data_IF_585522596569
#
_entry.id   IF_585522596569
#
_cell.length_a   1.000
_cell.length_b   1.000
_cell.length_c   1.000
_cell.angle_alpha   90.00
_cell.angle_beta   90.00
_cell.angle_gamma   90.00
#
_symmetry.space_group_name_H-M   'P 1'
#
loop_
_entity.id
_entity.type
_entity.pdbx_description
1 polymer ?
#
# COMPACT_ATOMS: atom_id res chain seq x y z
N UNK A 1 17.25 -11.43 30.09
CA UNK A 1 18.05 -12.07 29.87
C UNK A 1 18.03 -13.05 29.26
N UNK A 2 16.82 -13.35 28.17
CA UNK A 2 16.59 -14.24 27.07
C UNK A 2 17.26 -13.82 25.70
N UNK A 3 17.17 -12.61 25.84
CA UNK A 3 17.55 -11.98 25.02
C UNK A 3 19.36 -11.82 24.59
N UNK A 4 19.58 -10.91 26.06
CA UNK A 4 20.89 -11.27 26.50
C UNK A 4 22.33 -10.46 25.80
N UNK A 5 23.67 -11.11 26.01
CA UNK A 5 24.75 -10.40 24.96
C UNK A 5 24.45 -11.59 23.80
N UNK A 6 24.06 -12.62 23.42
CA UNK A 6 23.85 -13.15 22.51
C UNK A 6 23.05 -13.00 21.15
N UNK A 7 22.09 -12.05 21.99
CA UNK A 7 20.74 -11.72 21.36
C UNK A 7 21.64 -10.80 20.64
N UNK A 8 21.68 -9.48 21.42
CA UNK A 8 21.91 -8.65 20.96
C UNK A 8 23.20 -8.60 19.99
N UNK A 9 24.18 -9.35 19.91
CA UNK A 9 24.80 -9.71 19.11
C UNK A 9 24.57 -10.14 17.47
N UNK A 10 23.32 -11.04 17.74
CA UNK A 10 22.67 -11.25 16.72
C UNK A 10 21.81 -10.04 15.64
N UNK A 11 21.21 -9.15 16.55
CA UNK A 11 20.71 -7.87 16.09
C UNK A 11 21.83 -7.02 15.31
N UNK A 12 22.76 -6.67 15.92
CA UNK A 12 23.72 -6.12 15.50
C UNK A 12 24.54 -6.99 14.51
N UNK A 13 24.69 -7.52 14.13
CA UNK A 13 24.81 -8.66 12.73
C UNK A 13 24.34 -8.75 11.65
N UNK A 14 22.74 -8.65 11.80
CA UNK A 14 21.56 -8.57 11.33
C UNK A 14 21.28 -7.63 10.47
N UNK A 15 20.56 -8.03 8.96
CA UNK A 15 20.74 -7.02 7.70
C UNK A 15 18.83 -7.24 7.50
N UNK A 16 18.03 -6.10 8.36
CA UNK A 16 16.61 -6.18 8.36
C UNK A 16 16.74 -5.37 6.71
N UNK A 17 15.48 -5.86 6.31
CA UNK A 17 14.77 -4.97 4.78
C UNK A 17 13.74 -4.21 5.60
N UNK A 18 13.36 -2.92 5.11
CA UNK A 18 12.07 -2.67 5.39
C UNK A 18 11.71 -2.50 3.76
N UNK A 19 10.56 -2.63 3.71
CA UNK A 19 9.61 -2.34 2.28
C UNK A 19 8.62 -1.33 2.63
N UNK A 20 9.14 0.12 2.28
CA UNK A 20 8.06 0.90 2.94
C UNK A 20 8.36 1.62 4.04
N UNK A 21 8.61 3.01 4.09
CA UNK A 21 8.78 4.00 5.10
C UNK A 21 7.19 4.49 5.76
N UNK A 22 6.24 4.06 5.19
CA UNK A 22 5.06 4.88 5.81
C UNK A 22 4.59 4.03 6.76
N UNK A 23 3.15 4.07 7.05
CA UNK A 23 2.75 3.87 8.76
C UNK A 23 2.95 2.56 9.12
N UNK A 24 3.44 1.37 8.75
CA UNK A 24 3.47 0.42 9.26
C UNK A 24 5.04 0.60 9.21
N UNK A 25 5.73 0.96 8.31
CA UNK A 25 7.24 1.33 8.19
C UNK A 25 7.89 2.18 9.27
N UNK A 26 6.85 3.06 9.92
CA UNK A 26 7.76 3.78 10.44
C UNK A 26 8.10 3.54 11.85
N UNK A 27 7.05 2.84 12.73
CA UNK A 27 7.53 2.36 13.90
C UNK A 27 8.50 1.19 13.74
N UNK A 28 8.26 0.65 12.99
CA UNK A 28 9.07 -0.71 12.40
C UNK A 28 10.40 -0.35 12.40
N UNK A 29 10.39 0.34 12.01
CA UNK A 29 12.28 1.14 11.59
C UNK A 29 12.74 1.90 12.57
N UNK A 30 11.77 2.60 13.57
CA UNK A 30 12.36 3.58 14.72
C UNK A 30 12.45 2.69 16.13
N UNK A 31 11.78 1.05 15.81
CA UNK A 31 12.18 0.24 17.34
C UNK A 31 13.07 -0.96 16.55
N UNK A 32 13.68 -1.41 15.59
CA UNK A 32 14.20 -2.05 14.85
C UNK A 32 15.95 -1.51 14.97
N UNK A 33 15.71 0.33 14.66
CA UNK A 33 16.95 1.07 15.12
C UNK A 33 17.72 1.05 16.62
N UNK A 34 16.23 1.09 17.23
CA UNK A 34 16.47 1.29 18.91
C UNK A 34 17.03 0.07 19.43
N UNK A 35 16.29 -0.98 18.67
CA UNK A 35 17.06 -2.21 19.20
C UNK A 35 18.32 -2.83 19.01
N UNK A 36 19.42 -2.12 18.10
CA UNK A 36 20.43 -2.40 17.89
C UNK A 36 20.64 -3.10 16.35
N UNK A 37 19.73 -2.80 15.56
CA UNK A 37 19.69 -4.08 13.94
C UNK A 37 20.74 -3.46 13.44
N UNK A 38 22.22 -4.27 12.80
CA UNK A 38 23.34 -3.37 12.71
C UNK A 38 22.93 -2.98 11.23
N UNK A 39 21.96 -3.29 10.33
CA UNK A 39 21.93 -2.49 9.20
C UNK A 39 20.64 -2.75 9.09
N UNK A 40 20.03 -1.86 8.48
CA UNK A 40 18.66 -0.94 8.01
C UNK A 40 18.77 -1.14 6.85
N UNK A 41 18.25 -1.87 5.52
CA UNK A 41 17.38 -1.67 4.28
C UNK A 41 16.28 -0.39 3.87
N UNK A 42 15.96 0.15 3.59
CA UNK A 42 15.02 1.00 3.41
C UNK A 42 14.55 1.19 1.66
N UNK A 43 13.25 0.28 1.13
CA UNK A 43 12.55 0.03 0.07
C UNK A 43 11.57 1.37 0.18
N UNK A 44 12.19 2.97 -0.48
CA UNK A 44 11.09 3.39 -0.72
C UNK A 44 11.15 4.80 -1.78
N UNK A 45 10.17 5.03 -2.18
CA UNK A 45 10.91 6.56 -3.53
C UNK A 45 9.48 7.44 -3.62
N UNK A 46 9.02 7.60 -2.52
CA UNK A 46 7.55 8.77 -2.20
C UNK A 46 8.42 9.58 -1.37
N UNK A 47 8.13 11.03 -1.93
CA UNK A 47 8.46 12.14 -0.80
C UNK A 47 7.18 12.19 0.37
N UNK A 48 7.79 13.00 1.05
CA UNK A 48 6.67 13.46 2.83
C UNK A 48 5.55 14.44 2.18
N UNK A 49 4.48 13.95 2.75
CA UNK A 49 3.29 14.44 2.60
C UNK A 49 2.30 14.88 3.65
N UNK A 50 1.60 16.43 3.95
CA UNK A 50 0.82 16.58 5.09
C UNK A 50 0.62 15.39 5.04
N UNK A 51 -0.62 15.10 4.43
CA UNK A 51 -1.57 14.12 4.79
C UNK A 51 -0.95 12.83 5.37
N UNK A 52 0.15 12.64 5.43
CA UNK A 52 0.58 11.14 5.46
C UNK A 52 0.93 11.07 7.55
N UNK A 53 1.58 12.52 7.94
CA UNK A 53 2.11 12.86 9.25
C UNK A 53 0.95 12.36 10.22
N UNK A 54 -0.27 11.81 10.32
CA UNK A 54 -1.37 11.19 11.04
C UNK A 54 -0.75 9.92 11.23
N UNK A 55 -0.20 8.97 10.49
CA UNK A 55 0.16 8.53 10.71
C UNK A 55 1.65 7.52 10.44
N UNK A 56 2.70 8.50 9.97
CA UNK A 56 3.69 7.69 9.59
C UNK A 56 4.65 8.73 10.35
N UNK A 57 4.58 8.51 11.81
CA UNK A 57 5.30 8.64 12.96
C UNK A 57 6.80 9.07 12.84
N UNK A 58 7.25 8.26 12.02
CA UNK A 58 9.23 8.47 11.44
C UNK A 58 9.18 9.89 10.80
N UNK A 59 8.36 10.75 10.20
CA UNK A 59 8.62 12.04 9.16
C UNK A 59 7.53 13.10 10.49
N UNK A 60 8.18 13.80 10.24
CA UNK A 60 7.72 15.26 10.67
C UNK A 60 7.32 16.51 9.87
N UNK A 61 6.57 17.33 10.54
CA UNK A 61 6.40 18.77 9.56
C UNK A 61 7.39 19.71 9.28
N UNK A 62 8.77 19.22 9.45
CA UNK A 62 10.22 19.80 8.63
C UNK A 62 10.49 19.11 7.60
N UNK A 63 9.82 17.61 7.39
CA UNK A 63 10.23 16.88 6.48
C UNK A 63 9.12 17.27 4.94
N UNK A 64 8.15 17.56 4.95
CA UNK A 64 7.05 17.45 4.06
C UNK A 64 7.88 18.26 2.87
N UNK A 65 7.58 17.48 1.63
CA UNK A 65 8.69 17.70 0.19
C UNK A 65 9.58 16.70 0.18
N UNK A 66 10.40 16.15 1.89
CA UNK A 66 11.77 15.32 1.17
C UNK A 66 10.92 13.92 1.04
N UNK A 67 12.41 13.33 0.31
CA UNK A 67 12.62 11.77 0.48
C UNK A 67 11.65 11.51 1.45
N UNK A 68 11.00 9.89 1.35
CA UNK A 68 10.67 9.62 2.69
C UNK A 68 12.22 8.54 3.07
N UNK A 69 12.60 8.23 2.43
CA UNK A 69 13.88 7.72 2.36
C UNK A 69 15.25 8.39 3.39
N UNK A 70 15.23 9.26 3.01
CA UNK A 70 16.22 10.29 3.71
C UNK A 70 15.54 10.76 4.74
N UNK A 71 14.48 11.34 5.22
CA UNK A 71 13.79 11.24 6.02
C UNK A 71 13.38 10.51 7.45
N UNK A 72 13.65 9.17 6.99
CA UNK A 72 13.88 8.16 7.91
C UNK A 72 14.81 7.89 8.20
N UNK A 73 16.37 7.82 7.71
CA UNK A 73 17.80 7.77 7.69
C UNK A 73 17.75 8.43 8.46
N UNK A 74 17.89 9.98 8.87
CA UNK A 74 17.81 10.98 9.59
C UNK A 74 17.31 10.79 11.05
N UNK A 75 16.17 10.43 10.91
CA UNK A 75 15.59 9.94 12.09
C UNK A 75 16.30 8.59 12.81
N UNK A 76 16.44 7.92 12.49
CA UNK A 76 17.07 6.69 12.55
C UNK A 76 18.79 6.61 13.54
N UNK A 77 19.52 8.05 12.74
CA UNK A 77 20.63 8.52 12.81
C UNK A 77 20.72 9.15 14.24
N UNK A 78 19.22 9.67 14.44
CA UNK A 78 19.12 10.58 15.77
C UNK A 78 18.48 9.55 17.00
N UNK A 79 18.25 8.43 16.61
CA UNK A 79 17.69 7.55 17.73
C UNK A 79 19.34 6.41 17.82
N UNK A 80 19.48 6.52 16.99
CA UNK A 80 21.35 5.27 16.87
C UNK A 80 21.92 5.39 15.97
N UNK A 81 22.97 6.12 16.16
CA UNK A 81 24.10 6.35 14.99
C UNK A 81 24.61 5.00 14.56
N UNK A 82 24.83 4.06 15.15
CA UNK A 82 26.11 2.50 15.07
C UNK A 82 24.98 2.07 13.82
N UNK A 83 23.80 2.64 13.75
CA UNK A 83 23.06 1.51 12.60
C UNK A 83 22.94 1.90 11.23
N UNK A 84 24.08 0.87 10.38
CA UNK A 84 23.94 1.53 9.12
C UNK A 84 22.34 1.13 8.18
N UNK A 85 22.12 2.29 7.46
CA UNK A 85 21.27 2.38 6.88
C UNK A 85 21.26 2.53 5.30
N UNK A 86 20.87 1.69 4.65
CA UNK A 86 21.36 1.98 3.18
C UNK A 86 19.27 1.50 2.48
N UNK A 87 19.82 3.04 1.67
CA UNK A 87 18.48 3.53 1.16
C UNK A 87 18.56 2.77 -0.52
N UNK A 88 17.43 2.01 -0.57
CA UNK A 88 17.19 1.99 -2.28
C UNK A 88 15.56 2.69 -2.64
N UNK A 89 16.10 4.51 -3.06
CA UNK A 89 15.17 4.85 -3.20
C UNK A 89 14.59 4.77 -5.00
N UNK A 90 13.76 3.35 -4.84
CA UNK A 90 13.21 2.72 -6.09
C UNK A 90 12.06 2.27 -5.95
N UNK A 91 11.31 2.44 -7.03
CA UNK A 91 9.72 1.47 -6.80
C UNK A 91 10.28 0.06 -6.97
N UNK A 92 9.18 -1.08 -6.06
CA UNK A 92 9.93 -2.50 -6.19
C UNK A 92 9.34 -3.73 -7.14
N UNK A 93 9.63 -3.89 -8.54
CA UNK A 93 9.12 -4.67 -9.42
C UNK A 93 10.08 -5.94 -9.60
N UNK A 94 9.61 -6.93 -10.71
CA UNK A 94 10.45 -7.65 -10.81
C UNK A 94 11.52 -7.73 -11.08
N UNK A 95 12.51 -6.59 -11.82
CA UNK A 95 13.35 -6.31 -11.96
C UNK A 95 14.37 -6.15 -10.90
N UNK A 96 14.14 -5.73 -9.81
CA UNK A 96 15.00 -5.22 -9.26
C UNK A 96 15.18 -6.27 -7.50
N UNK A 97 13.82 -6.76 -7.24
CA UNK A 97 13.41 -7.37 -5.95
C UNK A 97 14.34 -8.64 -5.50
N UNK A 98 14.13 -9.53 -6.17
CA UNK A 98 15.60 -10.59 -5.92
C UNK A 98 16.92 -9.96 -5.59
N UNK A 99 17.71 -9.36 -5.92
CA UNK A 99 18.94 -8.84 -5.97
C UNK A 99 18.91 -7.96 -4.50
N UNK A 100 17.77 -6.96 -4.47
CA UNK A 100 17.76 -6.06 -3.43
C UNK A 100 17.58 -7.09 -2.14
N UNK A 101 16.31 -8.38 -1.94
CA UNK A 101 16.19 -9.33 -1.35
C UNK A 101 17.27 -9.92 -0.65
N UNK A 102 17.84 -10.29 -1.45
CA UNK A 102 18.91 -11.29 -1.45
C UNK A 102 20.38 -10.80 -0.25
N UNK A 103 20.68 -9.60 -0.44
CA UNK A 103 21.59 -8.72 0.89
C UNK A 103 20.99 -9.05 2.25
N UNK A 104 19.88 -8.93 2.16
CA UNK A 104 19.07 -9.27 3.89
C UNK A 104 18.79 -10.46 4.48
N UNK A 105 18.86 -10.46 5.91
CA UNK A 105 17.96 -11.80 6.10
C UNK A 105 16.49 -12.35 6.37
N UNK A 106 16.12 -11.18 6.40
CA UNK A 106 14.74 -10.70 6.81
C UNK A 106 13.88 -9.29 6.29
N UNK A 107 12.81 -9.80 6.01
CA UNK A 107 11.97 -8.90 4.88
C UNK A 107 11.09 -8.11 6.07
N UNK A 108 10.99 -7.44 6.22
CA UNK A 108 9.78 -6.54 7.09
C UNK A 108 8.27 -5.32 5.82
N UNK A 109 7.60 -5.94 5.94
CA UNK A 109 6.09 -5.44 4.90
C UNK A 109 5.86 -4.29 5.69
N UNK A 110 6.36 -2.86 5.11
CA UNK A 110 5.15 -1.96 5.32
C UNK A 110 4.20 -1.50 3.94
N UNK A 111 3.87 -2.14 3.11
CA UNK A 111 3.43 -1.80 2.15
C UNK A 111 1.93 -2.17 1.91
N UNK A 112 1.27 -0.84 1.78
CA UNK A 112 -0.67 -1.11 1.79
C UNK A 112 -1.10 -1.64 0.02
N UNK A 113 -0.47 -1.74 -0.91
CA UNK A 113 -1.15 -2.61 -1.78
C UNK A 113 -0.89 -4.22 -2.23
N UNK A 114 -1.87 -4.87 -2.45
CA UNK A 114 -1.76 -5.83 -3.22
C UNK A 114 -0.63 -6.88 -3.98
N UNK A 115 -0.12 -5.69 -5.37
CA UNK A 115 0.61 -6.30 -6.28
C UNK A 115 2.15 -6.46 -5.49
N UNK A 116 2.33 -5.52 -4.96
CA UNK A 116 3.44 -5.31 -3.77
C UNK A 116 3.76 -6.88 -2.85
N UNK A 117 2.91 -6.77 -1.89
CA UNK A 117 2.61 -8.22 -1.06
C UNK A 117 2.62 -9.29 -1.87
N UNK A 118 2.07 -9.39 -3.14
CA UNK A 118 2.41 -10.97 -3.72
C UNK A 118 3.96 -10.91 -4.21
N UNK A 119 4.22 -9.75 -4.77
CA UNK A 119 5.94 -9.76 -5.41
C UNK A 119 6.81 -10.63 -4.28
N UNK A 120 6.43 -9.68 -2.98
CA UNK A 120 7.65 -9.71 -1.61
C UNK A 120 7.00 -10.86 -1.35
N UNK A 121 6.32 -11.71 -1.36
CA UNK A 121 5.60 -12.57 -0.56
C UNK A 121 6.64 -14.12 -1.24
N UNK A 122 6.70 -14.16 -2.69
CA UNK A 122 6.95 -14.63 -3.82
C UNK A 122 8.61 -14.65 -4.25
N UNK A 123 9.17 -13.13 -4.08
CA UNK A 123 10.29 -13.50 -3.59
C UNK A 123 11.18 -13.75 -2.20
N UNK A 124 10.73 -13.94 -1.51
CA UNK A 124 10.71 -14.37 -0.04
C UNK A 124 10.79 -15.75 -0.31
N UNK A 125 10.08 -16.28 -0.61
CA UNK A 125 9.84 -17.89 -0.98
C UNK A 125 10.63 -18.71 -1.84
N UNK A 126 10.82 -17.69 -2.71
CA UNK A 126 12.27 -18.03 -3.71
C UNK A 126 13.49 -18.35 -3.15
N UNK A 127 14.03 -17.11 -2.31
CA UNK A 127 15.11 -17.17 -1.66
C UNK A 127 14.88 -17.33 -0.43
N UNK A 128 13.83 -18.20 0.15
CA UNK A 128 13.83 -19.02 1.44
C UNK A 128 14.20 -17.50 2.58
N UNK A 129 13.55 -16.52 2.63
CA UNK A 129 13.88 -15.58 3.76
C UNK A 129 12.16 -15.66 4.12
N UNK A 130 12.77 -15.23 5.70
CA UNK A 130 11.48 -14.52 6.44
C UNK A 130 10.48 -13.45 6.07
N UNK A 131 9.63 -13.42 5.99
CA UNK A 131 8.69 -12.34 5.40
C UNK A 131 7.46 -11.98 7.06
N UNK A 132 8.00 -10.98 7.14
CA UNK A 132 7.10 -10.28 8.52
C UNK A 132 5.95 -9.46 8.10
N UNK A 133 4.83 -9.58 7.95
CA UNK A 133 3.89 -9.48 6.96
C UNK A 133 2.53 -8.92 8.14
N UNK A 134 2.29 -7.10 7.59
CA UNK A 134 1.36 -6.67 8.63
C UNK A 134 0.54 -6.06 7.45
N UNK A 135 -0.99 -5.79 7.79
CA UNK A 135 -1.90 -5.12 7.27
C UNK A 135 -2.53 -4.42 8.47
N UNK A 136 -3.27 -3.36 7.56
CA UNK A 136 -4.23 -2.82 8.23
C UNK A 136 -5.50 -1.77 7.73
N UNK A 137 -6.34 -2.04 7.80
CA UNK A 137 -7.99 -1.98 7.62
C UNK A 137 -8.87 -0.99 8.01
N UNK A 138 -8.99 0.34 8.23
CA UNK A 138 -10.16 0.92 9.30
C UNK A 138 -9.91 1.07 10.71
N UNK A 139 -9.99 -0.18 10.89
CA UNK A 139 -9.58 -0.30 12.59
C UNK A 139 -9.32 -1.60 13.19
N UNK A 140 -9.39 -2.43 12.06
CA UNK A 140 -8.58 -3.87 12.43
C UNK A 140 -7.46 -4.14 11.75
N UNK A 141 -6.21 -4.71 12.24
CA UNK A 141 -4.81 -4.92 12.21
C UNK A 141 -4.71 -6.83 12.01
N UNK A 142 -3.54 -6.80 11.27
CA UNK A 142 -3.49 -8.32 11.27
C UNK A 142 -1.58 -8.42 11.10
N UNK A 143 -1.13 -9.32 11.63
CA UNK A 143 0.37 -10.15 11.32
C UNK A 143 0.62 -10.83 11.70
N UNK A 144 1.55 -11.15 10.33
CA UNK A 144 2.08 -13.02 10.54
C UNK A 144 3.56 -12.53 10.25
N UNK A 145 4.31 -14.31 10.32
CA UNK A 145 5.02 -14.58 9.53
C UNK A 145 4.97 -15.43 8.77
N UNK A 146 5.43 -15.22 7.75
CA UNK A 146 5.61 -16.00 6.14
C UNK A 146 6.88 -16.79 6.39
N UNK A 147 6.68 -17.73 6.41
CA UNK A 147 8.47 -18.23 6.13
C UNK A 147 8.08 -19.53 5.73
N UNK A 148 8.26 -20.29 4.32
CA UNK A 148 7.97 -21.49 3.46
C UNK A 148 8.90 -22.83 3.60
N UNK A 149 9.85 -22.03 4.55
CA UNK A 149 10.71 -23.48 5.18
C UNK A 149 10.53 -24.14 6.20
N UNK A 150 9.88 -23.13 7.27
CA UNK A 150 9.36 -23.73 8.40
C UNK A 150 7.81 -23.24 8.47
N UNK A 151 7.03 -23.06 7.56
CA UNK A 151 5.45 -23.09 7.71
C UNK A 151 4.56 -22.71 6.42
N UNK A 152 3.57 -21.83 6.65
CA UNK A 152 2.83 -20.91 5.45
C UNK A 152 3.61 -19.60 4.98
N UNK A 153 3.29 -19.37 3.48
CA UNK A 153 3.41 -18.83 3.06
C UNK A 153 2.46 -17.72 2.96
N UNK A 154 2.24 -16.08 2.76
CA UNK A 154 1.05 -15.42 1.96
C UNK A 154 0.11 -16.11 1.47
N UNK A 155 0.62 -16.67 0.21
CA UNK A 155 -0.15 -17.66 -0.86
C UNK A 155 -1.07 -18.70 -0.13
N UNK A 156 -0.67 -19.13 0.96
CA UNK A 156 -1.51 -20.16 1.81
C UNK A 156 -2.71 -19.98 2.70
N UNK A 157 -2.38 -18.75 2.81
CA UNK A 157 -3.96 -17.95 3.51
C UNK A 157 -4.77 -16.83 2.31
N UNK A 158 -3.71 -16.60 1.18
CA UNK A 158 -4.32 -15.78 0.21
C UNK A 158 -3.85 -16.09 -1.01
N UNK A 159 -4.29 -16.96 -1.44
CA UNK A 159 -4.26 -17.85 -2.58
C UNK A 159 -4.38 -16.77 -3.86
N UNK A 160 -5.23 -16.17 -4.27
CA UNK A 160 -5.50 -14.88 -5.04
C UNK A 160 -5.98 -13.72 -4.32
N UNK A 161 -5.60 -12.61 -5.31
CA UNK A 161 -6.20 -11.20 -4.19
C UNK A 161 -7.54 -11.19 -4.46
N UNK A 162 -7.97 -10.34 -3.55
CA UNK A 162 -9.32 -10.02 -3.56
C UNK A 162 -10.04 -9.54 -4.82
N UNK A 163 -11.36 -9.15 -5.26
CA UNK A 163 -11.31 -8.84 -6.65
C UNK A 163 -11.28 -7.49 -7.12
N UNK A 164 -10.99 -6.47 -7.54
CA UNK A 164 -10.75 -4.99 -7.89
C UNK A 164 -11.98 -4.44 -7.26
N UNK A 165 -11.38 -3.28 -6.46
CA UNK A 165 -12.73 -2.58 -5.76
C UNK A 165 -13.00 -2.87 -4.65
N UNK A 166 -12.86 -4.47 -4.56
CA UNK A 166 -13.62 -4.72 -3.07
C UNK A 166 -12.83 -4.45 -1.83
N UNK A 167 -11.84 -4.04 -1.73
CA UNK A 167 -10.90 -3.69 -0.30
C UNK A 167 -10.52 -2.35 -1.30
N UNK A 168 -10.76 -1.37 -0.80
CA UNK A 168 -10.42 0.17 -0.66
C UNK A 168 -9.09 0.49 0.02
N UNK A 169 -8.29 1.36 -0.63
CA UNK A 169 -6.87 2.24 -0.01
C UNK A 169 -7.12 2.08 1.21
N UNK A 170 -5.71 2.34 1.98
CA UNK A 170 -5.91 3.20 3.36
C UNK A 170 -6.23 4.54 2.60
N UNK A 171 -6.31 5.36 2.19
CA UNK A 171 -6.44 6.04 1.36
C UNK A 171 -8.02 6.97 1.32
N UNK A 172 -8.72 5.76 0.82
CA UNK A 172 -10.28 5.51 0.63
C UNK A 172 -10.55 5.21 1.77
N UNK A 173 -11.02 4.45 2.44
CA UNK A 173 -11.35 3.55 3.46
C UNK A 173 -10.84 4.10 4.71
N UNK A 174 -9.77 5.31 4.96
CA UNK A 174 -9.69 5.99 5.81
C UNK A 174 -8.93 4.57 6.81
N UNK A 175 -7.87 5.42 7.90
CA UNK A 175 -7.47 4.44 8.99
C UNK A 175 -7.16 5.48 10.39
N UNK A 176 -6.91 4.78 11.30
CA UNK A 176 -6.63 4.86 12.92
C UNK A 176 -5.00 5.09 12.67
N UNK A 177 -4.75 6.02 12.45
CA UNK A 177 -3.74 6.01 12.28
C UNK A 177 -2.82 5.22 13.85
N UNK A 178 -2.88 5.29 14.74
CA UNK A 178 -2.32 4.50 16.15
C UNK A 178 -2.64 3.20 15.41
N UNK A 179 -3.01 2.35 14.89
CA UNK A 179 -3.20 1.24 14.27
C UNK A 179 -1.70 0.26 13.54
N UNK A 180 -1.28 1.77 12.64
CA UNK A 180 -0.05 1.48 12.09
C UNK A 180 0.79 0.95 13.33
N UNK A 181 0.90 2.04 14.24
CA UNK A 181 1.99 2.31 15.28
C UNK A 181 1.77 0.40 16.18
N UNK A 182 0.56 -0.09 16.32
CA UNK A 182 0.47 -0.85 16.88
C UNK A 182 0.46 -2.28 16.37
N UNK A 183 -0.14 -2.34 14.48
CA UNK A 183 0.35 -3.64 13.71
C UNK A 183 2.48 -3.14 13.58
N UNK A 184 2.94 -2.11 13.16
CA UNK A 184 4.30 -1.85 13.06
C UNK A 184 4.99 -2.81 14.13
N UNK A 185 4.90 -2.60 15.60
CA UNK A 185 5.25 -2.84 16.41
C UNK A 185 5.25 -3.86 16.91
N UNK A 186 3.97 -5.14 15.95
CA UNK A 186 4.25 -6.45 16.52
C UNK A 186 4.98 -6.90 14.76
N UNK A 187 4.82 -6.39 14.19
CA UNK A 187 6.15 -6.81 13.24
C UNK A 187 7.24 -6.62 13.39
N UNK A 188 7.75 -5.56 14.49
CA UNK A 188 9.23 -5.15 14.76
C UNK A 188 9.71 -6.92 15.45
N UNK A 189 8.06 -6.60 17.16
CA UNK A 189 8.31 -8.38 17.80
C UNK A 189 8.70 -9.44 16.65
N UNK A 190 8.11 -9.45 16.08
CA UNK A 190 8.19 -10.80 15.28
C UNK A 190 9.66 -10.93 14.61
N UNK A 191 10.00 -9.17 13.90
CA UNK A 191 11.52 -9.57 13.55
C UNK A 191 12.47 -9.97 14.24
N UNK A 192 12.61 -9.18 15.58
CA UNK A 192 13.29 -9.44 16.99
C UNK A 192 13.30 -11.16 17.63
N UNK A 193 11.93 -11.74 17.40
CA UNK A 193 11.72 -13.09 17.60
C UNK A 193 12.50 -14.14 16.99
N UNK A 194 12.53 -13.47 15.41
CA UNK A 194 12.97 -14.14 14.28
C UNK A 194 14.81 -14.14 14.38
N UNK A 195 15.11 -12.84 14.47
CA UNK A 195 16.85 -12.79 14.40
C UNK A 195 17.57 -13.59 15.69
N UNK A 196 16.73 -13.13 17.08
CA UNK A 196 17.44 -13.35 17.87
C UNK A 196 17.15 -15.22 18.48
N UNK A 197 15.97 -15.42 17.69
CA UNK A 197 15.90 -17.01 18.24
C UNK A 197 14.76 -17.08 19.75
N UNK A 198 14.62 -15.86 20.24
CA UNK A 198 13.61 -15.84 21.36
C UNK A 198 12.27 -15.71 21.33
N UNK A 199 11.55 -16.71 21.95
CA UNK A 199 10.27 -17.07 21.98
C UNK A 199 9.72 -17.89 20.77
N UNK A 200 8.67 -17.77 20.21
CA UNK A 200 7.95 -18.45 19.32
C UNK A 200 7.67 -17.29 18.29
N UNK A 201 7.93 -17.09 17.34
CA UNK A 201 7.61 -16.20 16.21
C UNK A 201 5.86 -16.26 15.71
N UNK A 202 5.09 -16.12 15.05
CA UNK A 202 4.18 -15.86 14.32
C UNK A 202 3.59 -17.22 12.76
N UNK A 203 5.09 -17.77 13.12
CA UNK A 203 4.87 -18.50 11.68
C UNK A 203 3.69 -19.54 12.11
N UNK A 204 2.99 -19.61 11.20
CA UNK A 204 1.61 -20.81 10.96
C UNK A 204 0.53 -19.85 11.64
N UNK A 205 0.65 -18.67 12.20
CA UNK A 205 -0.40 -18.11 12.97
C UNK A 205 -0.69 -16.79 12.48
N UNK A 206 -2.31 -16.22 12.68
CA UNK A 206 -2.20 -15.09 12.00
C UNK A 206 -2.53 -14.15 13.19
N UNK A 207 -2.27 -13.15 13.62
CA UNK A 207 -2.91 -12.04 14.87
C UNK A 207 -3.65 -11.42 14.05
N UNK A 208 -4.95 -11.22 14.55
CA UNK A 208 -5.77 -10.16 14.17
C UNK A 208 -6.50 -9.36 15.62
N UNK A 209 -6.18 -7.94 14.86
CA UNK A 209 -6.38 -6.94 16.00
C UNK A 209 -7.66 -6.23 15.39
N UNK A 210 -8.31 -6.19 16.98
CA UNK A 210 -9.79 -5.34 16.57
C UNK A 210 -9.37 -4.19 17.59
N UNK A 211 -9.39 -3.05 16.96
CA UNK A 211 -9.25 -1.51 17.68
C UNK A 211 -10.51 -1.10 18.63
N UNK A 212 -11.58 -1.35 18.29
CA UNK A 212 -12.75 -1.10 18.42
C UNK A 212 -13.14 -1.66 20.31
N UNK A 213 -12.35 -3.03 19.82
CA UNK A 213 -13.33 -3.82 20.84
C UNK A 213 -11.95 -4.33 21.81
N UNK A 214 -10.81 -3.79 21.23
CA UNK A 214 -9.26 -3.44 22.12
C UNK A 214 -8.81 -5.56 22.08
N UNK A 215 -9.35 -6.43 21.41
CA UNK A 215 -9.09 -7.51 21.17
C UNK A 215 -8.13 -8.20 19.94
N UNK A 216 -7.31 -8.82 20.66
CA UNK A 216 -6.48 -9.87 20.11
C UNK A 216 -6.84 -11.49 19.86
N UNK A 217 -6.78 -11.77 18.75
CA UNK A 217 -7.23 -13.35 18.59
C UNK A 217 -5.67 -14.29 17.35
N UNK A 218 -5.34 -15.02 17.82
CA UNK A 218 -4.06 -16.16 17.37
C UNK A 218 -5.39 -16.99 16.76
N UNK A 219 -5.21 -17.02 15.12
CA UNK A 219 -6.00 -17.82 14.81
C UNK A 219 -4.86 -18.80 13.65
N UNK A 220 -4.77 -20.12 13.75
CA UNK A 220 -3.87 -21.43 13.01
C UNK A 220 -4.21 -21.08 11.75
N UNK A 221 -2.52 -20.69 11.17
CA UNK A 221 -2.90 -20.97 9.34
C UNK A 221 -1.72 -22.17 9.19
N UNK A 222 -2.63 -22.99 8.51
CA UNK A 222 -1.55 -24.00 7.87
C UNK A 222 -1.34 -23.72 6.46
N UNK A 223 -0.23 -24.98 6.20
CA UNK A 223 0.53 -24.61 4.96
C UNK A 223 -0.16 -25.47 3.91
N UNK A 224 -0.81 -25.30 2.93
CA UNK A 224 -1.74 -25.66 1.69
C UNK A 224 -0.33 -26.53 1.45
N UNK A 225 -0.82 -27.60 1.16
CA UNK A 225 0.15 -28.82 0.18
C UNK A 225 0.17 -28.56 -1.32
N UNK A 226 -1.06 -27.96 -1.67
CA UNK A 226 -1.49 -27.28 -3.49
C UNK A 226 -0.88 -26.21 -3.28
N UNK A 227 -0.54 -25.23 -2.52
CA UNK A 227 0.06 -24.08 -2.58
C UNK A 227 0.95 -24.26 -3.68
N UNK A 228 0.72 -22.84 -4.82
CA UNK A 228 1.41 -22.82 -5.89
C UNK A 228 3.02 -22.46 -5.75
N UNK A 229 3.15 -21.89 -4.87
CA UNK A 229 4.48 -21.44 -4.90
C UNK A 229 5.29 -22.38 -3.40
N UNK A 230 4.60 -22.48 -2.60
CA UNK A 230 5.27 -23.28 -1.38
C UNK A 230 4.62 -24.67 -1.25
N UNK A 231 3.86 -25.60 -1.71
CA UNK A 231 3.03 -26.65 -2.01
C UNK A 231 4.36 -28.08 -2.44
N UNK A 232 3.51 -28.65 -1.54
CA UNK A 232 4.70 -30.22 -1.87
C UNK A 232 5.18 -30.42 -3.38
N UNK A 233 4.44 -29.89 -4.37
CA UNK A 233 4.48 -29.67 -5.84
C UNK A 233 4.52 -28.24 -6.70
N UNK A 234 5.23 -27.24 -6.20
CA UNK A 234 5.04 -25.69 -6.92
C UNK A 234 4.89 -25.91 -8.36
N UNK A 235 3.90 -25.40 -8.35
CA UNK A 235 3.76 -25.09 -10.03
C UNK A 235 4.80 -23.61 -10.34
N UNK A 236 4.57 -22.62 -9.67
CA UNK A 236 5.47 -21.19 -10.20
C UNK A 236 6.79 -21.46 -8.87
N UNK A 237 7.64 -21.42 -9.79
CA UNK A 237 9.37 -21.53 -9.59
C UNK A 237 10.01 -20.16 -10.16
N UNK A 238 9.18 -19.26 -10.12
CA UNK A 238 9.53 -17.88 -10.82
C UNK A 238 8.62 -16.85 -10.18
N UNK A 239 9.36 -15.31 -10.37
CA UNK A 239 8.21 -14.61 -9.90
C UNK A 239 7.09 -14.24 -11.16
N UNK A 240 6.01 -13.92 -11.24
CA UNK A 240 4.90 -13.68 -11.93
C UNK A 240 5.30 -12.57 -12.73
N UNK A 241 4.98 -12.76 -14.05
CA UNK A 241 5.78 -11.41 -14.82
C UNK A 241 5.04 -10.11 -14.73
N UNK A 242 3.91 -10.42 -14.37
CA UNK A 242 2.80 -9.00 -14.24
C UNK A 242 2.30 -9.49 -12.99
N UNK A 243 2.75 -8.17 -11.50
CA UNK A 243 1.82 -8.82 -10.56
C UNK A 243 0.70 -7.60 -10.75
N UNK A 244 0.64 -6.58 -11.04
CA UNK A 244 -0.18 -5.52 -11.23
C UNK A 244 -1.78 -5.81 -12.01
N UNK A 245 -1.16 -6.83 -13.63
CA UNK A 245 -2.57 -7.81 -13.87
C UNK A 245 -3.09 -8.79 -13.66
N UNK A 246 -2.09 -9.24 -12.16
CA UNK A 246 -2.51 -10.63 -11.36
C UNK A 246 -3.42 -9.90 -10.37
N UNK A 247 -3.08 -8.79 -9.56
CA UNK A 247 -3.89 -8.15 -8.83
C UNK A 247 -5.41 -7.38 -9.92
N UNK A 248 -5.42 -7.63 -11.16
CA UNK A 248 -6.35 -6.99 -11.76
C UNK A 248 -6.51 -5.14 -11.84
N UNK A 249 -5.22 -4.72 -11.20
CA UNK A 249 -5.11 -3.18 -12.06
C UNK A 249 -4.10 -3.07 -12.91
N UNK A 250 -4.92 -1.99 -13.51
CA UNK A 250 -4.44 -1.55 -14.94
C UNK A 250 -2.97 -1.21 -14.77
N UNK A 251 -2.02 -2.00 -15.60
CA UNK A 251 -0.79 -1.44 -15.72
C UNK A 251 -0.62 -0.27 -16.47
N UNK A 252 0.60 0.99 -16.00
CA UNK A 252 0.67 1.80 -15.56
C UNK A 252 0.84 1.86 -17.04
N UNK A 253 1.39 1.13 -18.52
CA UNK A 253 1.18 1.44 -20.02
C UNK A 253 -0.30 1.06 -20.24
N UNK A 254 -1.02 0.66 -19.64
CA UNK A 254 -2.85 0.88 -19.66
C UNK A 254 -3.29 1.55 -19.32
N UNK A 255 -2.52 2.78 -18.08
CA UNK A 255 -2.51 3.94 -17.43
C UNK A 255 -2.26 5.38 -18.78
N UNK A 256 -1.61 5.11 -19.17
CA UNK A 256 -0.67 5.87 -20.30
C UNK A 256 -1.17 5.73 -21.70
N UNK A 257 -2.10 4.75 -22.16
CA UNK A 257 -2.88 4.42 -23.14
C UNK A 257 -4.01 5.11 -23.04
N UNK A 258 -4.68 5.53 -21.64
CA UNK A 258 -5.57 6.33 -21.05
C UNK A 258 -5.46 8.20 -21.52
N UNK A 259 -4.03 8.43 -21.65
CA UNK A 259 -3.56 9.83 -21.40
C UNK A 259 -4.22 10.59 -22.47
N UNK A 260 -4.55 10.23 -23.12
CA UNK A 260 -5.35 10.82 -24.50
C UNK A 260 -6.73 11.53 -24.22
N UNK A 261 -7.47 10.83 -22.95
CA UNK A 261 -8.53 11.68 -22.40
C UNK A 261 -8.46 12.03 -20.86
N UNK A 262 -7.42 12.54 -20.49
CA UNK A 262 -7.09 13.61 -19.12
C UNK A 262 -7.40 15.05 -19.77
N UNK A 263 -8.07 15.68 -18.43
CA UNK A 263 -8.57 16.96 -18.64
C UNK A 263 -7.96 17.44 -17.36
N UNK A 264 -7.72 18.93 -16.75
CA UNK A 264 -6.85 19.54 -15.75
C UNK A 264 -8.55 20.07 -15.41
N UNK A 265 -8.17 20.65 -13.73
CA UNK A 265 -9.21 21.41 -13.24
C UNK A 265 -9.41 22.30 -13.94
N UNK A 266 -8.17 23.22 -14.80
CA UNK A 266 -8.30 24.66 -14.81
C UNK A 266 -9.05 24.47 -16.33
N UNK A 267 -9.34 23.21 -17.14
CA UNK A 267 -9.94 22.52 -18.52
C UNK A 267 -11.37 22.24 -17.62
N UNK A 268 -11.43 21.74 -16.79
CA UNK A 268 -12.67 21.32 -15.73
C UNK A 268 -13.72 22.55 -16.23
N UNK A 269 -12.65 23.37 -15.20
CA UNK A 269 -13.34 24.86 -14.70
C UNK A 269 -13.97 25.58 -16.01
N UNK A 270 -13.01 25.74 -16.98
CA UNK A 270 -13.82 26.14 -17.95
C UNK A 270 -14.99 25.29 -18.83
N UNK A 271 -15.08 24.54 -18.90
CA UNK A 271 -16.17 23.62 -19.34
C UNK A 271 -17.54 23.82 -18.41
N UNK A 272 -17.18 24.39 -17.03
CA UNK A 272 -18.67 24.45 -16.19
C UNK A 272 -18.76 25.97 -16.50
N UNK A 273 -17.76 26.35 -16.61
CA UNK A 273 -18.02 28.35 -16.55
C UNK A 273 -19.19 28.66 -18.44
N UNK A 274 -18.51 28.02 -19.04
CA UNK A 274 -19.12 27.84 -20.95
C UNK A 274 -20.37 27.26 -20.66
N UNK A 275 -20.76 26.77 -19.23
CA UNK A 275 -21.89 25.66 -19.89
C UNK A 275 -21.96 24.79 -20.97
N UNK A 276 -20.74 24.26 -20.67
CA UNK A 276 -20.69 23.09 -22.12
C UNK A 276 -21.76 22.30 -21.76
N UNK A 277 -21.94 21.19 -22.89
CA UNK A 277 -23.19 19.99 -22.32
C UNK A 277 -22.23 18.89 -22.08
N UNK A 278 -21.88 18.48 -20.85
CA UNK A 278 -21.39 17.11 -20.48
C UNK A 278 -21.50 16.27 -19.14
N UNK A 279 -21.74 15.32 -18.59
CA UNK A 279 -21.98 14.51 -17.55
C UNK A 279 -20.98 14.87 -16.63
N UNK A 280 -20.52 15.11 -15.31
CA UNK A 280 -19.82 15.50 -14.54
C UNK A 280 -20.27 14.19 -13.45
N UNK A 281 -18.84 13.53 -13.09
CA UNK A 281 -19.41 12.11 -12.07
C UNK A 281 -18.34 12.26 -11.06
N UNK A 282 -18.52 12.27 -10.13
CA UNK A 282 -17.83 11.73 -8.91
C UNK A 282 -17.79 10.45 -8.48
N UNK A 283 -16.88 9.64 -8.37
CA UNK A 283 -16.55 8.20 -8.45
C UNK A 283 -16.16 8.09 -6.94
N UNK A 284 -16.44 8.75 -6.25
CA UNK A 284 -15.50 8.70 -4.79
C UNK A 284 -17.07 8.29 -3.85
N UNK A 285 -16.73 7.87 -2.34
CA UNK A 285 -17.52 7.52 -1.45
C UNK A 285 -18.67 8.50 -1.09
N UNK A 286 -20.12 8.17 -0.72
CA UNK A 286 -20.69 9.11 -0.12
C UNK A 286 -20.09 10.15 1.07
N UNK A 287 -19.58 9.54 1.78
CA UNK A 287 -18.60 10.61 2.83
C UNK A 287 -17.93 11.38 2.43
N UNK A 288 -16.68 11.29 1.69
CA UNK A 288 -16.42 12.06 1.07
C UNK A 288 -16.61 12.96 -0.30
N UNK A 289 -17.71 12.71 -0.44
CA UNK A 289 -18.81 13.97 -1.15
C UNK A 289 -18.99 14.52 -0.38
N UNK A 290 -19.63 14.36 1.02
CA UNK A 290 -20.23 15.14 2.05
C UNK A 290 -19.21 16.36 2.37
N UNK A 291 -17.86 16.04 2.35
CA UNK A 291 -17.02 16.73 3.18
C UNK A 291 -16.84 17.74 2.24
N UNK A 292 -16.56 17.47 0.75
CA UNK A 292 -16.12 18.49 -0.31
C UNK A 292 -16.70 17.69 -2.02
N UNK A 293 -17.52 18.79 -2.79
CA UNK A 293 -17.74 18.33 -4.31
C UNK A 293 -17.33 19.35 -5.01
N UNK A 294 -17.18 19.09 -6.34
CA UNK A 294 -16.85 19.87 -7.11
C UNK A 294 -18.82 20.57 -7.82
N UNK A 295 -18.87 21.44 -8.32
CA UNK A 295 -20.33 22.03 -8.47
C UNK A 295 -20.77 21.14 -9.83
N UNK A 296 -22.11 20.76 -9.61
CA UNK A 296 -22.41 19.87 -11.19
C UNK A 296 -22.43 18.47 -10.86
N UNK A 297 -21.44 17.96 -10.06
CA UNK A 297 -20.83 16.81 -9.88
C UNK A 297 -22.42 16.00 -9.57
N UNK A 298 -22.24 14.43 -10.45
CA UNK A 298 -23.08 13.45 -9.39
C UNK A 298 -22.58 12.20 -9.22
N UNK A 299 -22.92 12.20 -8.03
CA UNK A 299 -21.80 10.72 -7.22
C UNK A 299 -22.52 9.10 -7.69
N UNK A 300 -21.73 8.74 -8.16
CA UNK A 300 -21.76 7.63 -8.64
C UNK A 300 -20.60 6.94 -8.12
N UNK A 301 -20.24 5.87 -7.38
CA UNK A 301 -19.21 5.67 -6.81
C UNK A 301 -18.65 4.55 -7.82
N UNK A 302 -17.19 4.11 -7.37
CA UNK A 302 -16.73 3.42 -8.36
C UNK A 302 -17.03 2.08 -8.58
N UNK A 303 -17.86 1.53 -7.09
CA UNK A 303 -18.30 -0.09 -7.72
C UNK A 303 -19.24 -0.21 -8.21
N UNK A 304 -20.16 0.34 -8.62
CA UNK A 304 -21.16 0.75 -9.66
C UNK A 304 -20.09 0.75 -11.57
N UNK A 305 -19.45 0.81 -11.26
CA UNK A 305 -18.58 0.76 -12.94
C UNK A 305 -17.86 -0.73 -12.44
N UNK A 306 -17.41 -1.13 -11.56
CA UNK A 306 -16.36 -2.15 -11.69
C UNK A 306 -17.59 -3.77 -12.15
N UNK A 307 -18.95 -3.15 -11.36
CA UNK A 307 -19.82 -4.53 -11.53
C UNK A 307 -20.46 -3.87 -12.21
N UNK A 308 -20.41 -3.18 -13.56
CA UNK A 308 -20.99 -2.43 -14.68
C UNK A 308 -22.74 -2.07 -14.32
N UNK A 309 -22.70 -2.77 -13.56
CA UNK A 309 -24.52 -1.86 -12.68
C UNK A 309 -24.76 -0.84 -13.23
N UNK A 310 -24.07 0.58 -13.60
CA UNK A 310 -24.58 1.61 -14.03
C UNK A 310 -24.35 1.91 -15.48
N UNK A 311 -23.76 1.53 -16.40
CA UNK A 311 -22.94 1.63 -17.55
C UNK A 311 -24.34 1.63 -18.22
N UNK A 312 -25.91 0.79 -18.06
CA UNK A 312 -26.58 1.29 -18.99
C UNK A 312 -27.59 2.31 -17.99
N UNK A 313 -27.33 3.13 -17.57
CA UNK A 313 -27.53 4.34 -17.27
C UNK A 313 -27.17 5.57 -17.36
N UNK A 314 -25.89 5.63 -17.91
CA UNK A 314 -25.08 6.53 -18.20
C UNK A 314 -25.83 7.18 -19.41
N UNK A 315 -25.55 8.26 -19.93
CA UNK A 315 -26.16 8.94 -20.74
C UNK A 315 -24.78 8.70 -21.92
N UNK A 316 -25.68 8.39 -23.30
CA UNK A 316 -24.79 8.04 -24.58
C UNK A 316 -24.82 9.30 -25.28
N UNK A 317 -25.73 10.49 -25.00
CA UNK A 317 -25.69 11.84 -26.09
C UNK A 317 -24.67 12.40 -25.83
N UNK A 318 -24.21 12.90 -24.80
CA UNK A 318 -23.12 14.13 -24.41
C UNK A 318 -21.80 13.78 -23.68
N UNK A 319 -20.77 13.44 -23.90
CA UNK A 319 -19.20 13.19 -23.26
C UNK A 319 -19.70 13.10 -21.66
N UNK A 320 -19.05 12.24 -20.81
CA UNK A 320 -18.42 11.80 -19.58
C UNK A 320 -17.13 11.80 -18.87
N UNK A 321 -17.28 13.26 -17.79
CA UNK A 321 -16.21 13.65 -17.49
C UNK A 321 -16.29 12.98 -15.96
N UNK A 322 -15.08 11.66 -15.37
CA UNK A 322 -14.88 11.28 -14.31
C UNK A 322 -14.13 12.48 -13.28
N UNK A 323 -13.92 12.38 -12.03
CA UNK A 323 -13.46 12.80 -11.32
C UNK A 323 -13.55 12.31 -9.57
N UNK A 324 -12.29 11.85 -9.10
CA UNK A 324 -11.77 11.34 -7.66
C UNK A 324 -11.52 12.43 -7.27
N UNK A 325 -10.77 12.13 -5.95
CA UNK A 325 -9.85 12.63 -4.78
C UNK A 325 -8.35 12.97 -5.30
N UNK A 326 -7.90 11.93 -6.21
CA UNK A 326 -6.77 12.35 -7.12
C UNK A 326 -6.36 12.31 -8.56
N UNK A 327 -7.39 11.77 -8.74
CA UNK A 327 -7.08 10.85 -10.07
C UNK A 327 -7.30 9.98 -10.91
N UNK A 328 -7.13 9.21 -9.47
CA UNK A 328 -6.24 7.20 -9.54
C UNK A 328 -7.66 6.47 -10.02
N UNK A 329 -8.73 6.74 -9.25
CA UNK A 329 -10.22 6.35 -9.42
C UNK A 329 -10.85 6.46 -10.75
N UNK A 330 -10.50 7.61 -10.68
CA UNK A 330 -11.23 7.71 -11.95
C UNK A 330 -10.71 7.91 -13.27
N UNK A 331 -9.88 7.49 -13.03
CA UNK A 331 -8.47 6.85 -14.47
C UNK A 331 -9.17 5.05 -14.56
N UNK A 332 -9.07 4.80 -13.38
CA UNK A 332 -9.70 2.77 -13.67
C UNK A 332 -10.91 3.28 -14.03
N UNK A 333 -12.07 3.92 -13.68
CA UNK A 333 -13.60 4.09 -14.05
C UNK A 333 -13.64 4.32 -15.30
N UNK A 334 -12.32 5.66 -15.65
CA UNK A 334 -12.20 6.03 -17.50
C UNK A 334 -12.34 4.51 -18.15
N UNK A 335 -11.08 4.10 -17.81
CA UNK A 335 -10.71 2.55 -18.72
C UNK A 335 -11.77 1.69 -19.05
N UNK A 336 -12.62 1.36 -17.62
CA UNK A 336 -14.08 0.69 -17.32
C UNK A 336 -14.85 1.14 -19.10
N UNK A 337 -15.07 2.72 -18.84
CA UNK A 337 -16.27 3.13 -19.75
C UNK A 337 -15.35 3.35 -21.07
N UNK A 338 -13.99 3.10 -20.99
CA UNK A 338 -13.77 3.06 -22.58
C UNK A 338 -13.86 1.93 -23.52
N UNK A 339 -13.51 1.15 -22.48
CA UNK A 339 -13.75 -0.62 -22.78
C UNK A 339 -15.49 -0.64 -23.12
N UNK A 340 -16.14 -0.13 -22.24
CA UNK A 340 -17.95 -0.10 -22.49
C UNK A 340 -18.28 0.52 -23.96
N UNK A 341 -17.44 1.16 -24.69
CA UNK A 341 -17.60 2.08 -25.67
C UNK A 341 -17.93 3.07 -25.42
N UNK A 342 -17.89 4.47 -24.38
CA UNK A 342 -17.93 5.61 -24.28
C UNK A 342 -16.42 6.37 -25.20
N UNK A 343 -16.93 6.54 -26.11
CA UNK A 343 -15.21 7.21 -26.47
C UNK A 343 -15.15 8.49 -26.08
N UNK A 344 -16.21 9.17 -25.85
CA UNK A 344 -16.13 10.79 -25.27
C UNK A 344 -16.04 10.77 -23.96
N UNK A 345 -15.24 9.41 -23.12
CA UNK A 345 -15.18 9.62 -21.57
C UNK A 345 -14.02 10.60 -21.51
N UNK A 346 -13.60 11.48 -20.07
CA UNK A 346 -12.30 11.99 -20.12
C UNK A 346 -12.02 11.50 -18.35
N UNK A 347 -11.20 12.01 -17.73
CA UNK A 347 -11.02 12.24 -16.16
C UNK A 347 -10.40 13.66 -16.03
N UNK A 348 -10.35 13.91 -14.62
CA UNK A 348 -9.95 14.88 -14.37
C UNK A 348 -8.57 14.46 -13.68
N UNK A 349 -7.47 14.92 -13.63
CA UNK A 349 -5.94 14.66 -13.47
C UNK A 349 -5.64 15.57 -12.10
N UNK A 350 -5.32 15.10 -11.10
CA UNK A 350 -5.20 15.53 -9.87
C UNK A 350 -6.70 15.65 -8.83
N UNK A 351 -7.56 15.18 -9.66
CA UNK A 351 -9.39 15.52 -8.73
C UNK A 351 -9.47 16.54 -8.20
N UNK A 352 -10.76 16.62 -6.79
CA UNK A 352 -10.60 17.25 -6.09
C UNK A 352 -10.06 18.07 -5.27
N UNK A 353 -8.59 17.09 -5.07
CA UNK A 353 -7.52 17.96 -4.01
C UNK A 353 -7.06 19.37 -4.92
N UNK A 354 -7.09 18.56 -6.42
CA UNK A 354 -6.45 19.95 -7.29
C UNK A 354 -7.17 21.01 -7.43
N UNK A 355 -8.51 20.77 -7.80
CA UNK A 355 -9.67 21.43 -7.58
C UNK A 355 -9.59 22.95 -6.19
N UNK A 356 -9.37 22.26 -5.09
CA UNK A 356 -9.16 22.92 -3.92
C UNK A 356 -8.08 23.60 -4.17
N UNK A 357 -7.13 23.19 -4.57
CA UNK A 357 -5.96 24.29 -4.36
C UNK A 357 -5.67 25.08 -5.55
N UNK A 358 -6.70 24.65 -6.24
CA UNK A 358 -6.02 25.90 -7.93
C UNK A 358 -7.09 26.62 -8.54
N UNK A 359 -8.57 25.88 -7.93
CA UNK A 359 -9.70 26.71 -8.51
C UNK A 359 -10.77 27.20 -7.08
N UNK A 360 -11.08 26.22 -6.22
CA UNK A 360 -11.55 26.86 -5.27
C UNK A 360 -10.93 27.05 -3.70
N UNK A 361 -10.27 27.49 -3.56
CA UNK A 361 -9.08 27.40 -2.39
C UNK A 361 -9.95 28.09 -0.91
N UNK A 362 -11.31 27.78 -1.06
CA UNK A 362 -12.36 28.00 0.14
C UNK A 362 -13.02 26.32 0.56
N UNK A 363 -12.79 25.48 -0.21
CA UNK A 363 -12.79 24.06 -0.18
C UNK A 363 -11.95 23.46 0.53
N UNK A 364 -12.19 22.69 1.90
CA UNK A 364 -11.27 21.52 2.65
C UNK A 364 -10.22 20.73 1.53
N UNK A 365 -9.59 21.09 2.27
CA UNK A 365 -8.53 19.93 1.27
C UNK A 365 -8.29 19.01 2.16
N UNK A 366 -9.08 17.21 2.55
CA UNK A 366 -8.65 15.84 3.16
C UNK A 366 -8.03 15.15 2.88
#
# INVERSE_FOLDING_TARGET
PDVAMAGQQRLMNAKVLCVGAGGLGSPALMYLAAAGVGTLGIVEFDTVDESNLQRQIIHGQSDIGKSKALSAQEKIAEINPYVKVVLHETRLDNSNVMEIFSQYDIIVDGTDNFATRYLVNDACVLLKKPYVWGSIYRFDGQASVFWAEYGPCYRCLYPEPPPPGMVPSCAEGGVLGVLCATIGSLQTTEAIKVLTGVGEPLIGSLMVYDALEMTFRKIKVRKDPNCPLCGEKPTQTALLPDYEAFCGTLSEAAQEASSGSTITVQELKSKIDNKENFYLIDVREPSEYEIVKIPTAHLIPKQGFIDGSVLASLPQDKPIVLHCKSGVRSAECLAILKSAGFADASHVSGGVIAWAKQIDTTLPVY
#
